data_IF_841663815676
#
_entry.id   IF_841663815676
#
_cell.length_a   1.000
_cell.length_b   1.000
_cell.length_c   1.000
_cell.angle_alpha   90.00
_cell.angle_beta   90.00
_cell.angle_gamma   90.00
#
_symmetry.space_group_name_H-M   'P 1'
#
loop_
_entity.id
_entity.type
_entity.pdbx_description
1 polymer ?
#
# COMPACT_ATOMS: atom_id res chain seq x y z
N UNK A 1 14.49 22.54 7.35
CA UNK A 1 15.38 22.46 6.05
C UNK A 1 15.09 20.38 6.34
N UNK A 2 15.63 20.02 7.11
CA UNK A 2 15.70 18.47 7.03
C UNK A 2 14.67 17.92 6.94
N UNK A 3 13.25 17.68 7.19
CA UNK A 3 12.26 17.68 7.55
C UNK A 3 11.63 17.06 6.23
N UNK A 4 11.45 18.32 5.23
CA UNK A 4 11.13 17.87 4.09
C UNK A 4 12.15 17.20 3.19
N UNK A 5 13.33 17.17 3.35
CA UNK A 5 13.79 16.45 2.48
C UNK A 5 13.56 14.89 3.22
N UNK A 6 13.36 14.61 3.79
CA UNK A 6 13.10 13.56 4.90
C UNK A 6 11.58 12.64 4.36
N UNK A 7 10.64 13.69 4.09
CA UNK A 7 9.25 13.52 3.40
C UNK A 7 9.17 13.31 1.79
N UNK A 8 10.20 13.97 1.71
CA UNK A 8 10.74 13.44 -0.09
C UNK A 8 10.80 12.32 -0.16
N UNK A 9 12.14 12.02 0.32
CA UNK A 9 12.36 10.83 0.24
C UNK A 9 11.77 9.78 0.83
N UNK A 10 11.29 9.77 1.79
CA UNK A 10 9.99 8.68 2.56
C UNK A 10 8.90 8.44 1.33
N UNK A 11 9.01 9.25 0.54
CA UNK A 11 7.90 9.49 -0.38
C UNK A 11 8.13 8.55 -1.83
N UNK A 12 9.01 9.23 -1.52
CA UNK A 12 10.22 8.65 -3.10
C UNK A 12 10.10 6.89 -3.02
N UNK A 13 10.96 6.51 -1.91
CA UNK A 13 10.82 5.12 -2.06
C UNK A 13 9.54 4.28 -1.83
N UNK A 14 8.48 4.84 -0.64
CA UNK A 14 7.18 4.41 -0.65
C UNK A 14 6.92 4.12 -2.17
N UNK A 15 6.77 5.05 -2.78
CA UNK A 15 6.14 5.06 -4.33
C UNK A 15 6.52 4.14 -5.33
N UNK A 16 8.13 4.05 -5.40
CA UNK A 16 8.57 3.11 -6.15
C UNK A 16 8.59 1.40 -5.32
N UNK A 17 8.12 1.26 -4.20
CA UNK A 17 8.11 0.47 -3.83
C UNK A 17 6.77 -0.54 -3.85
N UNK A 18 5.51 0.43 -3.82
CA UNK A 18 4.26 0.58 -3.94
C UNK A 18 3.70 0.09 -5.57
N UNK A 19 3.85 1.30 -6.14
CA UNK A 19 3.74 1.12 -7.74
C UNK A 19 3.37 0.10 -8.58
N UNK A 20 4.72 -0.36 -8.81
CA UNK A 20 4.73 -1.65 -9.20
C UNK A 20 3.71 -2.49 -9.05
N UNK A 21 2.88 -2.62 -7.69
CA UNK A 21 1.95 -3.38 -7.59
C UNK A 21 0.52 -3.31 -8.36
N UNK A 22 -0.01 -1.85 -7.91
CA UNK A 22 -1.22 -1.38 -8.13
C UNK A 22 -1.26 -0.69 -9.50
N UNK A 23 0.07 -0.76 -10.32
CA UNK A 23 0.21 -0.79 -11.70
C UNK A 23 -0.04 -1.89 -12.18
N UNK A 24 0.30 -2.85 -11.61
CA UNK A 24 -0.27 -4.54 -12.28
C UNK A 24 -1.89 -4.67 -11.73
N UNK A 25 -2.47 -4.40 -10.89
CA UNK A 25 -3.79 -4.65 -10.56
C UNK A 25 -4.66 -3.50 -11.61
N UNK A 26 -4.38 -1.85 -11.49
CA UNK A 26 -4.84 -1.13 -12.39
C UNK A 26 -4.59 -1.82 -13.87
N UNK A 27 -3.99 -2.30 -14.64
CA UNK A 27 -4.11 -3.03 -15.70
C UNK A 27 -5.11 -4.09 -15.94
N UNK A 28 -4.95 -5.08 -14.90
CA UNK A 28 -5.98 -6.42 -14.85
C UNK A 28 -8.00 -5.82 -14.43
N UNK A 29 -7.67 -5.10 -13.33
CA UNK A 29 -9.27 -4.23 -13.12
C UNK A 29 -9.08 -3.15 -13.64
N UNK A 30 -8.79 -2.68 -14.69
CA UNK A 30 -9.36 -1.23 -15.31
C UNK A 30 -10.55 -0.56 -15.76
N UNK A 31 -11.91 -1.92 -15.05
CA UNK A 31 -12.84 -1.21 -15.55
C UNK A 31 -13.82 -1.48 -13.83
N UNK A 32 -12.74 -2.23 -13.05
CA UNK A 32 -14.07 -2.12 -11.89
C UNK A 32 -12.82 -1.18 -11.06
N UNK A 33 -11.56 -0.96 -10.99
CA UNK A 33 -10.88 0.29 -10.15
C UNK A 33 -11.42 1.80 -9.90
N UNK A 34 -12.57 2.03 -9.72
CA UNK A 34 -13.19 3.20 -10.14
C UNK A 34 -12.85 3.77 -8.88
N UNK A 35 -13.34 5.31 -8.83
CA UNK A 35 -13.17 6.18 -7.75
C UNK A 35 -13.87 5.07 -6.67
N UNK A 36 -15.52 5.05 -6.46
CA UNK A 36 -15.78 4.28 -5.02
C UNK A 36 -14.89 3.27 -5.13
N UNK A 37 -14.34 2.30 -5.61
CA UNK A 37 -13.56 1.28 -4.87
C UNK A 37 -12.13 1.44 -4.55
N UNK A 38 -11.67 2.76 -4.86
CA UNK A 38 -10.55 3.35 -3.79
C UNK A 38 -11.23 3.88 -2.78
N UNK A 39 -12.20 3.90 -2.66
CA UNK A 39 -13.18 4.89 -1.25
C UNK A 39 -13.43 3.43 -0.05
N UNK A 40 -13.61 2.31 -1.09
CA UNK A 40 -14.19 1.30 -0.35
C UNK A 40 -13.13 1.06 0.95
N UNK A 41 -13.82 1.00 2.18
CA UNK A 41 -12.87 1.14 3.35
C UNK A 41 -11.94 0.26 3.79
N UNK A 42 -11.90 -0.83 3.24
CA UNK A 42 -10.70 -1.94 3.42
C UNK A 42 -9.39 -1.60 1.98
N UNK A 43 -10.00 -0.93 0.95
CA UNK A 43 -8.95 -0.55 0.17
C UNK A 43 -8.07 0.70 1.18
N UNK A 44 -9.01 1.81 1.56
CA UNK A 44 -8.54 3.05 2.39
C UNK A 44 -7.50 2.15 3.42
N UNK A 45 -7.67 1.39 4.17
CA UNK A 45 -7.17 1.01 5.32
C UNK A 45 -6.37 -0.03 4.83
N UNK A 46 -6.18 -0.69 3.83
CA UNK A 46 -4.76 -1.83 3.19
C UNK A 46 -3.89 -0.21 2.91
N UNK A 47 -4.40 0.61 1.55
CA UNK A 47 -3.41 1.44 1.48
C UNK A 47 -2.36 2.51 2.55
N UNK A 48 -3.37 3.01 3.42
CA UNK A 48 -3.00 3.94 3.62
C UNK A 48 -1.92 3.08 4.92
N UNK A 49 -2.19 1.82 5.68
CA UNK A 49 -1.04 1.71 6.34
C UNK A 49 0.01 1.21 5.52
N UNK A 50 -0.18 0.50 4.44
CA UNK A 50 1.29 -0.11 3.85
C UNK A 50 1.96 1.13 3.42
N UNK A 51 1.35 2.32 2.98
CA UNK A 51 2.02 3.43 3.03
C UNK A 51 2.63 4.13 3.72
N UNK A 52 2.05 3.49 5.17
CA UNK A 52 2.76 4.26 5.99
C UNK A 52 3.66 3.26 6.83
N UNK A 53 3.53 2.22 6.68
CA UNK A 53 4.58 0.85 6.84
C UNK A 53 5.68 1.00 6.25
N UNK A 54 5.59 0.94 4.89
CA UNK A 54 6.69 1.72 3.46
C UNK A 54 7.66 2.66 3.90
N UNK A 55 6.89 4.20 4.28
CA UNK A 55 7.59 5.27 4.84
C UNK A 55 8.31 4.84 6.21
N UNK A 56 8.26 4.07 7.19
CA UNK A 56 8.67 4.38 8.05
C UNK A 56 10.05 3.42 7.99
N UNK A 57 10.02 2.04 7.12
CA UNK A 57 10.52 1.06 6.79
C UNK A 57 11.81 2.00 6.10
N UNK A 58 11.49 2.44 5.19
CA UNK A 58 12.65 3.50 4.55
C UNK A 58 13.53 4.11 5.02
N UNK A 59 12.84 4.54 5.96
CA UNK A 59 12.96 6.31 7.16
C UNK A 59 13.53 6.64 8.17
N UNK A 60 13.17 5.31 8.94
CA UNK A 60 12.54 5.28 10.18
C UNK A 60 11.05 6.29 10.43
N UNK A 61 11.24 6.19 12.10
CA UNK A 61 9.95 7.14 12.30
C UNK A 61 10.34 8.58 11.93
N UNK A 62 8.65 8.83 11.39
CA UNK A 62 8.23 10.77 11.07
C UNK A 62 7.23 11.05 12.21
N UNK A 63 7.85 12.47 12.14
CA UNK A 63 6.59 12.62 13.11
C UNK A 63 4.92 13.27 12.21
N UNK A 64 3.98 12.93 13.21
CA UNK A 64 2.65 12.55 12.76
C UNK A 64 2.24 13.98 11.68
N UNK A 65 3.35 15.05 11.54
CA UNK A 65 2.92 15.95 10.09
C UNK A 65 3.64 15.30 9.12
N UNK A 66 4.76 14.88 9.58
CA UNK A 66 5.49 14.42 8.19
C UNK A 66 5.04 12.80 7.80
N UNK A 67 4.52 12.20 8.44
CA UNK A 67 4.04 10.51 8.01
C UNK A 67 2.07 11.25 7.88
N UNK A 68 1.54 11.93 7.86
CA UNK A 68 0.53 12.33 6.90
C UNK A 68 0.80 13.03 5.89
N UNK A 69 1.85 14.00 5.63
CA UNK A 69 1.87 14.52 4.17
C UNK A 69 2.49 13.24 3.36
N UNK A 70 3.33 12.24 4.19
CA UNK A 70 3.86 11.16 2.88
C UNK A 70 2.78 10.08 2.62
N UNK A 71 1.82 10.40 3.72
CA UNK A 71 0.79 8.86 3.32
C UNK A 71 -0.29 9.73 1.93
N UNK A 72 -0.50 11.45 2.45
CA UNK A 72 -1.44 11.84 1.34
C UNK A 72 -0.77 12.13 0.20
N UNK A 73 0.84 12.50 -0.03
CA UNK A 73 1.27 12.33 -1.27
C UNK A 73 1.73 11.16 -2.26
N UNK A 74 1.95 9.80 -1.56
CA UNK A 74 2.40 8.73 -1.87
C UNK A 74 0.39 8.25 -2.29
N UNK A 75 -0.25 8.38 -1.64
CA UNK A 75 -1.46 8.11 -1.93
C UNK A 75 -1.47 8.38 -3.95
N UNK A 76 -1.71 9.81 -4.08
CA UNK A 76 -2.33 10.28 -4.70
C UNK A 76 -0.69 9.75 -5.90
N UNK A 77 0.13 9.63 -5.85
CA UNK A 77 1.47 9.22 -6.35
C UNK A 77 1.07 7.70 -6.98
N UNK A 78 0.56 7.47 -5.90
CA UNK A 78 0.39 5.32 -6.08
C UNK A 78 -0.67 4.82 -7.06
N UNK A 79 -2.12 5.91 -7.01
CA UNK A 79 -3.47 5.49 -7.46
C UNK A 79 -3.45 6.15 -8.03
N UNK A 80 -3.08 7.56 -8.52
CA UNK A 80 -3.70 8.48 -9.71
C UNK A 80 -5.08 9.35 -8.64
N UNK A 81 -5.09 8.96 -7.66
CA UNK A 81 -6.75 9.73 -7.44
C UNK A 81 -6.73 10.34 -5.91
N UNK A 82 -7.19 11.34 -6.57
CA UNK A 82 -6.71 12.67 -5.12
C UNK A 82 -6.63 12.72 -3.57
N UNK A 83 -5.73 12.95 -2.97
CA UNK A 83 -5.39 12.96 -1.58
C UNK A 83 -6.35 13.59 -0.85
N UNK A 84 -6.66 14.44 -1.00
CA UNK A 84 -7.55 15.54 -0.66
C UNK A 84 -8.61 15.10 0.24
N UNK A 85 -9.49 13.88 -0.51
CA UNK A 85 -10.70 13.24 -0.02
C UNK A 85 -10.49 11.65 0.95
N UNK A 86 -9.05 11.55 0.71
CA UNK A 86 -8.32 10.05 1.53
C UNK A 86 -8.36 10.58 3.46
N UNK A 87 -7.62 11.98 3.54
CA UNK A 87 -7.54 12.24 4.87
C UNK A 87 -8.59 12.12 5.47
N UNK A 88 -9.68 12.64 5.19
CA UNK A 88 -10.73 12.61 5.87
C UNK A 88 -11.06 11.21 6.07
N UNK A 89 -10.79 10.39 5.19
CA UNK A 89 -11.95 9.33 5.40
C UNK A 89 -11.13 8.21 6.36
N UNK A 90 -9.60 8.19 6.24
CA UNK A 90 -8.38 7.31 7.22
C UNK A 90 -9.01 7.81 8.90
N UNK A 91 -9.80 9.40 9.26
CA UNK A 91 -9.75 9.48 10.51
C UNK A 91 -11.10 9.13 10.80
N UNK A 92 -12.56 9.28 10.07
CA UNK A 92 -13.94 9.06 10.02
C UNK A 92 -13.71 7.30 10.18
N UNK A 93 -12.81 6.13 9.47
CA UNK A 93 -12.42 4.96 9.13
C UNK A 93 -12.42 4.70 10.49
N UNK A 94 -10.95 4.73 11.00
CA UNK A 94 -10.84 4.36 11.81
C UNK A 94 -10.97 4.97 13.61
N UNK A 95 -11.86 6.13 13.50
CA UNK A 95 -12.13 6.84 15.09
C UNK A 95 -13.43 6.00 15.01
N UNK A 96 -14.25 5.72 14.11
CA UNK A 96 -15.47 5.00 13.58
C UNK A 96 -15.52 2.95 14.56
N UNK A 97 -13.93 3.17 14.44
CA UNK A 97 -13.78 1.57 14.43
C UNK A 97 -14.08 0.16 13.28
N UNK A 98 -14.39 0.86 12.56
CA UNK A 98 -14.66 0.19 11.12
C UNK A 98 -13.70 -1.12 11.17
N UNK A 99 -14.81 -2.05 10.71
CA UNK A 99 -14.01 -3.30 10.31
C UNK A 99 -13.77 -3.51 9.00
N UNK A 100 -14.15 -3.16 7.83
CA UNK A 100 -13.46 -3.51 6.95
C UNK A 100 -12.14 -2.79 6.79
N UNK A 101 -11.95 -1.48 7.05
CA UNK A 101 -10.61 -0.54 7.56
C UNK A 101 -9.44 -1.46 8.24
N UNK A 102 -10.14 -1.65 9.13
CA UNK A 102 -9.11 -2.45 10.35
C UNK A 102 -8.54 -3.84 9.96
N UNK A 103 -9.74 -4.73 8.82
CA UNK A 103 -9.30 -5.36 7.95
C UNK A 103 -7.86 -5.34 7.11
N UNK A 104 -7.94 -4.24 5.92
CA UNK A 104 -7.40 -3.76 4.85
C UNK A 104 -5.82 -3.22 5.79
N UNK A 105 -5.86 -2.98 7.14
CA UNK A 105 -4.75 -2.37 7.86
C UNK A 105 -3.65 -3.46 8.13
N UNK A 106 -5.05 -4.62 8.94
CA UNK A 106 -4.30 -5.90 8.85
C UNK A 106 -3.61 -6.78 7.48
N UNK A 107 -4.24 -6.67 6.81
CA UNK A 107 -3.39 -6.97 5.56
C UNK A 107 -2.40 -6.54 4.79
N UNK A 108 -2.56 -5.32 5.06
CA UNK A 108 -1.17 -4.46 4.83
C UNK A 108 -0.19 -4.47 5.05
N UNK A 109 -0.12 -5.05 6.97
CA UNK A 109 0.59 -5.53 8.09
C UNK A 109 0.95 -6.56 7.76
N UNK A 110 0.48 -7.74 6.95
CA UNK A 110 0.71 -8.98 6.28
C UNK A 110 1.76 -8.89 5.01
N UNK A 111 1.17 -7.75 3.95
CA UNK A 111 1.99 -8.04 3.02
C UNK A 111 3.61 -7.28 3.14
N UNK A 112 3.75 -6.28 4.31
CA UNK A 112 4.49 -5.82 4.79
C UNK A 112 5.73 -6.42 5.25
N UNK A 113 5.20 -7.35 6.39
CA UNK A 113 5.78 -8.75 6.86
C UNK A 113 6.70 -9.61 5.67
N UNK A 114 6.00 -9.64 4.67
CA UNK A 114 6.29 -10.49 3.64
C UNK A 114 7.54 -9.22 2.52
N UNK A 115 7.24 -8.25 2.16
CA UNK A 115 7.98 -7.45 1.55
C UNK A 115 9.28 -7.53 2.14
N UNK A 116 9.51 -7.49 3.91
CA UNK A 116 10.58 -7.35 4.52
C UNK A 116 11.02 -8.72 4.78
N UNK A 117 10.57 -9.69 4.42
CA UNK A 117 11.07 -11.02 4.48
C UNK A 117 12.23 -11.17 3.73
N UNK A 118 13.79 -11.41 4.59
CA UNK A 118 14.51 -12.18 4.15
C UNK A 118 14.40 -12.78 2.84
N UNK A 119 14.61 -12.57 1.39
CA UNK A 119 14.49 -13.51 0.51
C UNK A 119 15.18 -15.16 0.76
N UNK A 120 14.85 -16.35 1.21
CA UNK A 120 15.46 -17.60 1.37
C UNK A 120 16.41 -17.41 0.16
N UNK A 121 17.82 -17.92 0.99
CA UNK A 121 18.98 -17.35 -0.15
C UNK A 121 18.99 -18.74 -0.52
N UNK A 122 18.85 -18.91 -2.14
CA UNK A 122 18.94 -20.23 -2.90
C UNK A 122 19.96 -19.36 -3.60
N UNK A 123 21.79 -20.14 -3.20
CA UNK A 123 23.00 -19.37 -3.42
C UNK A 123 23.27 -18.87 -4.56
N UNK A 124 22.61 -19.00 -5.39
CA UNK A 124 23.16 -18.77 -7.14
C UNK A 124 22.71 -17.67 -8.33
N UNK A 125 20.94 -17.55 -7.72
CA UNK A 125 20.33 -16.89 -8.89
C UNK A 125 19.28 -15.68 -9.08
N UNK A 126 19.89 -14.44 -7.92
CA UNK A 126 19.34 -13.21 -8.83
C UNK A 126 19.58 -12.41 -9.31
N UNK A 127 18.91 -11.73 -10.71
CA UNK A 127 20.12 -11.28 -11.72
C UNK A 127 19.87 -9.84 -10.52
N UNK A 128 20.72 -8.86 -11.59
CA UNK A 128 21.52 -8.09 -10.93
C UNK A 128 20.48 -6.40 -11.29
N UNK A 129 19.34 -6.03 -10.17
CA UNK A 129 17.97 -5.65 -10.04
C UNK A 129 16.69 -5.81 -9.34
N UNK A 130 17.06 -7.09 -8.75
CA UNK A 130 16.00 -7.03 -7.82
C UNK A 130 15.91 -6.65 -6.72
N UNK A 131 16.90 -5.48 -6.51
CA UNK A 131 16.91 -4.20 -5.41
C UNK A 131 15.87 -3.11 -5.34
N UNK A 132 14.75 -3.49 -4.98
CA UNK A 132 13.77 -2.20 -4.52
C UNK A 132 14.32 -1.58 -3.62
N UNK A 133 14.92 -0.16 -3.50
CA UNK A 133 15.13 0.72 -2.41
C UNK A 133 15.66 0.02 -0.84
N UNK A 134 16.44 -1.07 -1.25
CA UNK A 134 17.30 -2.19 -0.23
C UNK A 134 16.11 -3.23 0.19
N UNK A 135 15.50 -3.23 -0.40
CA UNK A 135 14.74 -4.48 0.33
C UNK A 135 14.93 -5.47 -0.91
N UNK A 136 15.13 -6.82 -0.38
CA UNK A 136 15.85 -7.85 -1.13
C UNK A 136 14.18 -9.09 -0.59
N UNK A 137 13.19 -9.11 -1.12
CA UNK A 137 11.97 -9.91 -1.53
C UNK A 137 12.47 -10.74 -2.28
N UNK A 138 11.45 -12.01 -2.10
CA UNK A 138 10.47 -12.57 -3.01
C UNK A 138 9.48 -11.91 -4.15
N UNK A 139 9.97 -11.51 -4.89
CA UNK A 139 9.07 -10.55 -5.73
C UNK A 139 7.73 -11.87 -6.01
N UNK A 140 7.85 -12.56 -6.62
CA UNK A 140 6.59 -14.12 -6.96
C UNK A 140 6.22 -14.23 -5.59
N UNK A 141 6.25 -14.65 -4.74
CA UNK A 141 5.99 -14.53 -3.03
C UNK A 141 5.21 -12.74 -2.96
N UNK A 142 5.76 -12.17 -3.26
CA UNK A 142 4.96 -11.06 -2.78
C UNK A 142 3.83 -10.73 -3.75
N UNK A 143 4.08 -10.53 -5.06
CA UNK A 143 3.10 -10.95 -6.02
C UNK A 143 1.63 -11.93 -6.09
N UNK A 144 1.89 -12.81 -5.45
CA UNK A 144 1.00 -14.03 -4.97
C UNK A 144 0.42 -13.32 -3.73
N UNK A 145 1.13 -12.92 -2.85
CA UNK A 145 -0.01 -12.65 -1.48
C UNK A 145 -0.65 -11.16 -1.68
N UNK A 146 -0.34 -10.71 -2.88
CA UNK A 146 -0.59 -8.84 -3.18
C UNK A 146 -2.11 -9.27 -4.09
N UNK A 147 -1.90 -10.65 -4.82
CA UNK A 147 -3.09 -11.04 -5.33
C UNK A 147 -4.11 -11.40 -4.41
N UNK A 148 -3.49 -12.09 -3.47
CA UNK A 148 -4.49 -12.52 -2.38
C UNK A 148 -4.99 -11.91 -1.60
N UNK A 149 -4.62 -10.99 -1.18
CA UNK A 149 -5.29 -9.75 -0.29
C UNK A 149 -5.39 -8.41 -0.89
N UNK A 150 -5.80 -8.10 -1.99
CA UNK A 150 -5.87 -7.02 -2.95
C UNK A 150 -6.62 -7.34 -4.05
N UNK A 151 -5.82 -8.21 -5.02
CA UNK A 151 -6.86 -8.39 -6.15
C UNK A 151 -7.75 -9.42 -5.67
N UNK A 152 -7.80 -10.27 -4.41
CA UNK A 152 -8.99 -10.95 -4.02
C UNK A 152 -10.39 -10.18 -3.45
N UNK A 153 -10.43 -8.99 -2.74
CA UNK A 153 -10.81 -7.87 -2.36
C UNK A 153 -11.85 -7.36 -3.83
N UNK A 154 -10.61 -6.94 -4.68
CA UNK A 154 -11.18 -6.28 -5.64
C UNK A 154 -12.22 -6.70 -6.07
N UNK A 155 -11.88 -8.49 -6.36
CA UNK A 155 -12.80 -9.33 -7.43
C UNK A 155 -14.34 -9.32 -6.59
N UNK A 156 -14.03 -9.38 -5.25
CA UNK A 156 -15.44 -9.66 -4.52
C UNK A 156 -16.25 -8.34 -4.28
N UNK A 157 -15.58 -7.28 -4.48
CA UNK A 157 -16.55 -6.10 -4.69
C UNK A 157 -16.96 -6.24 -6.03
N UNK A 158 -16.12 -6.43 -7.26
CA UNK A 158 -16.98 -6.58 -8.12
C UNK A 158 -18.45 -7.76 -8.54
N UNK A 159 -17.95 -8.39 -7.59
CA UNK A 159 -19.35 -9.66 -7.21
C UNK A 159 -20.33 -9.81 -6.51
N UNK A 160 -20.26 -8.68 -5.38
CA UNK A 160 -21.71 -8.24 -4.49
C UNK A 160 -21.31 -6.93 -4.16
N UNK A 161 -21.56 -5.54 -4.45
CA UNK A 161 -21.11 -4.44 -3.76
C UNK A 161 -21.56 -3.98 -2.25
N UNK A 162 -22.99 -5.08 -2.10
CA UNK A 162 -23.87 -5.33 -0.64
C UNK A 162 -23.42 -6.02 0.01
N UNK A 163 -22.29 -6.86 0.11
CA UNK A 163 -21.89 -8.34 0.76
C UNK A 163 -21.49 -7.62 1.92
N UNK A 164 -21.80 -7.76 3.12
CA UNK A 164 -20.91 -7.69 4.70
C UNK A 164 -19.99 -9.19 4.54
N UNK A 165 -19.11 -9.46 5.47
CA UNK A 165 -17.83 -10.35 5.08
C UNK A 165 -18.48 -11.62 5.68
#
# INVERSE_FOLDING_TARGET
MFGLLKVRRARKATVALISPFVEESQRRFSSTLTEQAWLDPYMVGFMSMLISLAAEYTTGRLDSQSAGLVQLEAWQDVTGFPSHLIGEEICLLSSGHDRKFSHGCLNASRFMEELTRPASTHPDHLPPGSRVHGLNYDRSAAMALWSDLFDGHIESFDRDPDLPP
#
